data_IF_743940637874
#
_entry.id   IF_743940637874
#
_cell.length_a   1.000
_cell.length_b   1.000
_cell.length_c   1.000
_cell.angle_alpha   90.00
_cell.angle_beta   90.00
_cell.angle_gamma   90.00
#
_symmetry.space_group_name_H-M   'P 1'
#
loop_
_entity.id
_entity.type
_entity.pdbx_description
1 polymer ?
#
# COMPACT_ATOMS: atom_id res chain seq x y z
N UNK A 1 73.55 14.91 62.25
CA UNK A 1 73.19 16.56 61.81
C UNK A 1 72.77 16.15 60.09
N UNK A 2 71.56 16.12 59.36
CA UNK A 2 70.85 17.15 58.50
C UNK A 2 72.24 17.12 57.56
N UNK A 3 71.12 16.96 55.94
CA UNK A 3 69.77 17.60 55.96
C UNK A 3 68.88 16.40 54.77
N UNK A 4 67.92 15.92 54.74
CA UNK A 4 66.86 16.16 53.55
C UNK A 4 66.13 17.03 53.35
N UNK A 5 66.22 17.88 52.01
CA UNK A 5 65.28 18.64 51.64
C UNK A 5 65.43 19.00 50.12
N UNK A 6 65.89 18.43 49.13
CA UNK A 6 65.65 18.93 47.52
C UNK A 6 64.30 19.21 47.24
N UNK A 7 63.33 20.50 47.93
CA UNK A 7 62.40 20.61 47.28
C UNK A 7 62.08 21.53 46.27
N UNK A 8 62.20 21.14 45.26
CA UNK A 8 62.16 21.18 43.77
C UNK A 8 60.59 21.97 43.76
N UNK A 9 60.52 23.17 43.74
CA UNK A 9 58.92 23.19 43.64
C UNK A 9 58.18 23.62 41.91
N UNK A 10 57.23 23.34 41.72
CA UNK A 10 56.34 23.53 40.39
C UNK A 10 56.68 24.41 39.75
N UNK A 11 57.21 24.48 38.78
CA UNK A 11 57.74 25.38 37.70
C UNK A 11 56.11 26.70 37.03
N UNK A 12 55.83 27.80 37.01
CA UNK A 12 54.43 28.04 36.61
C UNK A 12 54.26 27.80 35.37
N UNK A 13 55.29 27.79 34.32
CA UNK A 13 55.35 26.65 32.74
C UNK A 13 54.32 25.47 33.04
N UNK A 14 54.94 24.72 34.06
CA UNK A 14 54.55 23.40 34.02
C UNK A 14 53.51 23.44 34.94
N UNK A 15 52.74 24.27 35.84
CA UNK A 15 51.33 24.27 36.24
C UNK A 15 50.10 24.85 34.97
N UNK A 16 50.86 25.53 34.05
CA UNK A 16 50.07 26.24 33.24
C UNK A 16 49.95 24.97 31.67
N UNK A 17 50.99 24.13 31.37
CA UNK A 17 50.78 23.48 30.78
C UNK A 17 50.13 22.42 31.09
N UNK A 18 49.73 21.85 32.39
CA UNK A 18 49.28 20.62 32.84
C UNK A 18 47.61 20.86 33.01
N UNK A 19 47.51 22.25 33.30
CA UNK A 19 45.98 22.84 33.23
C UNK A 19 45.92 22.85 31.52
N UNK A 20 46.54 23.37 30.77
CA UNK A 20 46.11 23.60 29.34
C UNK A 20 45.75 21.82 29.12
N UNK A 21 46.26 21.30 29.40
CA UNK A 21 46.21 19.67 28.91
C UNK A 21 45.05 19.06 29.28
N UNK A 22 44.65 19.44 30.66
CA UNK A 22 43.83 18.79 31.72
C UNK A 22 42.31 19.55 30.49
N UNK A 23 42.30 21.04 30.46
CA UNK A 23 41.51 21.27 29.74
C UNK A 23 40.95 20.72 28.58
N UNK A 24 42.07 20.58 27.41
CA UNK A 24 42.07 20.07 26.26
C UNK A 24 41.07 18.36 26.31
N UNK A 25 42.01 17.65 27.65
CA UNK A 25 41.05 16.76 27.60
C UNK A 25 39.55 16.62 27.79
N UNK A 26 39.05 17.23 28.98
CA UNK A 26 37.68 17.55 29.26
C UNK A 26 37.21 18.00 28.00
N UNK A 27 37.38 19.03 27.06
CA UNK A 27 36.97 19.67 26.06
C UNK A 27 36.60 18.73 25.00
N UNK A 28 37.87 17.63 24.37
CA UNK A 28 37.78 16.54 24.26
C UNK A 28 36.52 15.23 24.06
N UNK A 29 36.60 15.19 25.56
CA UNK A 29 35.62 13.79 26.40
C UNK A 29 34.19 15.20 25.92
N UNK A 30 33.92 15.94 26.47
CA UNK A 30 32.75 16.53 26.32
C UNK A 30 32.30 16.53 24.49
N UNK A 31 33.10 16.79 23.81
CA UNK A 31 32.96 16.70 22.49
C UNK A 31 32.37 15.55 21.97
N UNK A 32 33.41 14.39 22.15
CA UNK A 32 32.76 12.76 22.05
C UNK A 32 31.67 11.98 22.69
N UNK A 33 31.48 12.36 23.99
CA UNK A 33 29.92 12.51 24.26
C UNK A 33 28.84 12.70 23.82
N UNK A 34 28.64 14.47 23.58
CA UNK A 34 27.61 15.36 22.47
C UNK A 34 27.93 14.29 21.22
N UNK A 35 28.46 14.18 20.39
CA UNK A 35 28.55 13.34 19.41
C UNK A 35 28.26 11.85 19.19
N UNK A 36 28.27 11.72 20.50
CA UNK A 36 27.97 10.12 20.87
C UNK A 36 26.74 10.18 21.10
N UNK A 37 25.93 10.98 21.41
CA UNK A 37 24.50 11.24 22.42
C UNK A 37 24.34 11.59 20.20
N UNK A 38 24.45 12.68 19.50
CA UNK A 38 23.66 12.66 18.18
C UNK A 38 23.54 11.89 17.21
N UNK A 39 24.50 11.00 17.19
CA UNK A 39 24.85 9.68 16.17
C UNK A 39 23.89 8.72 16.90
N UNK A 40 23.89 8.96 18.29
CA UNK A 40 22.68 8.08 19.43
C UNK A 40 21.34 8.18 18.39
N UNK A 41 20.88 9.42 18.54
CA UNK A 41 19.50 10.06 18.28
C UNK A 41 19.30 10.15 16.93
N UNK A 42 19.75 9.83 16.21
CA UNK A 42 19.77 10.16 14.58
C UNK A 42 19.99 8.49 14.20
N UNK A 43 20.22 7.51 14.95
CA UNK A 43 19.86 6.30 14.68
C UNK A 43 18.52 5.89 15.15
N UNK A 44 18.25 6.29 16.39
CA UNK A 44 16.85 5.98 16.76
C UNK A 44 15.59 6.17 16.23
N UNK A 45 16.01 7.51 15.47
CA UNK A 45 15.17 8.17 14.64
C UNK A 45 14.71 7.91 13.46
N UNK A 46 15.86 7.11 12.67
CA UNK A 46 16.16 6.22 11.83
C UNK A 46 15.47 4.79 11.64
N UNK A 47 15.79 4.07 13.12
CA UNK A 47 15.13 3.26 13.59
C UNK A 47 13.85 3.18 13.49
N UNK A 48 13.30 4.36 14.50
CA UNK A 48 11.45 4.33 14.20
C UNK A 48 11.06 4.98 13.17
N UNK A 49 11.54 5.29 12.11
CA UNK A 49 10.68 5.49 11.00
C UNK A 49 10.63 4.22 10.17
N UNK A 50 12.08 3.55 9.83
CA UNK A 50 11.95 2.13 9.65
C UNK A 50 10.80 0.75 10.13
N UNK A 51 10.82 1.15 11.54
CA UNK A 51 9.29 0.43 12.20
C UNK A 51 8.31 0.81 11.74
N UNK A 52 7.90 1.88 11.42
CA UNK A 52 6.74 2.71 11.32
C UNK A 52 6.25 2.07 10.12
N UNK A 53 7.17 2.81 8.82
CA UNK A 53 7.43 1.82 7.53
C UNK A 53 6.88 0.42 7.63
N UNK A 54 7.62 -0.48 8.14
CA UNK A 54 7.45 -1.89 8.48
C UNK A 54 5.67 -2.26 8.72
N UNK A 55 5.70 -1.45 9.75
CA UNK A 55 4.33 -1.41 10.47
C UNK A 55 3.42 -0.92 9.33
N UNK A 56 2.91 -0.37 8.69
CA UNK A 56 2.15 -0.03 7.71
C UNK A 56 2.29 -0.80 6.86
N UNK A 57 3.31 -1.24 6.37
CA UNK A 57 3.68 -2.21 5.18
C UNK A 57 3.02 -3.58 5.13
N UNK A 58 2.87 -3.70 6.37
CA UNK A 58 2.37 -5.38 6.79
C UNK A 58 0.54 -5.07 7.35
N UNK A 59 0.22 -3.98 8.09
CA UNK A 59 -0.81 -3.59 7.86
C UNK A 59 -1.68 -3.45 6.39
N UNK A 60 -1.70 -2.75 5.83
CA UNK A 60 -1.51 -2.56 4.00
C UNK A 60 -1.81 -4.26 3.96
N UNK A 61 -0.36 -4.32 3.90
CA UNK A 61 0.14 -6.10 3.24
C UNK A 61 -1.01 -7.38 4.02
N UNK A 62 -2.03 -6.98 5.17
CA UNK A 62 -2.96 -7.77 5.40
C UNK A 62 -3.98 -7.61 4.92
N UNK A 63 -4.80 -6.14 5.04
CA UNK A 63 -5.60 -6.14 4.63
C UNK A 63 -5.65 -6.43 3.10
N UNK A 64 -5.37 -6.37 2.31
CA UNK A 64 -5.13 -6.34 0.44
C UNK A 64 -5.46 -8.37 0.33
N UNK A 65 -4.34 -8.94 1.12
CA UNK A 65 -4.43 -10.43 1.13
C UNK A 65 -5.65 -11.01 1.46
N UNK A 66 -6.57 -9.70 2.65
CA UNK A 66 -7.85 -10.80 2.81
C UNK A 66 -8.94 -10.41 2.08
N UNK A 67 -8.65 -9.54 0.89
CA UNK A 67 -9.06 -9.44 -0.66
C UNK A 67 -10.00 -10.71 -0.53
N UNK A 68 -11.46 -10.10 -0.93
CA UNK A 68 -12.30 -11.33 -1.44
C UNK A 68 -12.96 -10.87 -3.31
N UNK A 69 -13.22 -11.73 -3.95
CA UNK A 69 -13.54 -11.30 -4.77
C UNK A 69 -15.07 -11.06 -5.00
N UNK A 70 -15.61 -9.97 -5.00
CA UNK A 70 -17.18 -9.86 -4.73
C UNK A 70 -18.03 -8.80 -6.35
N UNK A 71 -18.89 -9.75 -6.89
CA UNK A 71 -19.31 -8.99 -7.65
C UNK A 71 -20.47 -8.25 -7.35
N UNK A 72 -21.03 -6.93 -8.19
CA UNK A 72 -22.49 -6.08 -7.73
C UNK A 72 -22.71 -5.91 -9.20
N UNK A 73 -23.96 -6.36 -8.98
CA UNK A 73 -24.84 -6.04 -9.96
C UNK A 73 -25.56 -3.96 -10.03
N UNK A 74 -25.54 -3.61 -10.79
CA UNK A 74 -25.82 -1.99 -10.92
C UNK A 74 -27.16 -2.34 -11.43
N UNK A 75 -28.08 -1.93 -10.50
CA UNK A 75 -29.51 -1.78 -11.24
C UNK A 75 -29.45 -0.12 -11.89
N UNK A 76 -29.12 -0.37 -13.12
CA UNK A 76 -29.54 0.79 -14.40
C UNK A 76 -30.74 1.46 -13.50
N UNK A 77 -30.63 2.37 -13.33
CA UNK A 77 -31.71 3.51 -13.30
C UNK A 77 -32.77 4.27 -14.46
N UNK A 78 -32.22 3.53 -15.30
CA UNK A 78 -32.99 3.80 -16.39
C UNK A 78 -34.35 3.21 -16.48
N UNK A 79 -35.44 3.82 -16.14
CA UNK A 79 -36.99 3.64 -15.72
C UNK A 79 -37.13 3.07 -17.65
N UNK A 80 -36.71 1.71 -18.10
CA UNK A 80 -37.38 1.24 -19.36
C UNK A 80 -37.89 -0.29 -18.49
N UNK A 81 -38.94 -0.27 -18.25
CA UNK A 81 -39.93 -2.11 -18.07
C UNK A 81 -39.57 -2.60 -19.48
N UNK A 82 -38.66 -3.31 -19.69
CA UNK A 82 -38.89 -4.19 -20.79
C UNK A 82 -38.65 -5.63 -19.36
N UNK A 83 -39.22 -6.26 -20.04
CA UNK A 83 -39.09 -7.84 -19.42
C UNK A 83 -37.64 -8.57 -20.15
N UNK A 84 -37.12 -8.53 -21.11
CA UNK A 84 -36.09 -8.75 -21.94
C UNK A 84 -34.89 -8.24 -21.46
N UNK A 85 -34.81 -7.00 -20.89
CA UNK A 85 -33.49 -6.59 -20.05
C UNK A 85 -32.81 -7.53 -18.70
N UNK A 86 -34.28 -7.95 -18.15
CA UNK A 86 -33.75 -8.82 -17.16
C UNK A 86 -32.80 -9.78 -17.01
N UNK A 87 -32.24 -10.23 -18.43
CA UNK A 87 -31.53 -11.60 -18.57
C UNK A 87 -29.72 -11.14 -18.56
N UNK A 88 -29.52 -9.58 -18.92
CA UNK A 88 -28.55 -9.49 -18.98
C UNK A 88 -27.88 -8.25 -17.52
N UNK A 89 -28.07 -8.72 -16.76
CA UNK A 89 -28.12 -7.65 -15.14
C UNK A 89 -26.39 -7.46 -15.01
N UNK A 90 -26.11 -6.97 -15.43
CA UNK A 90 -24.36 -6.26 -15.50
C UNK A 90 -24.06 -6.66 -14.27
N UNK A 91 -23.09 -7.51 -13.75
CA UNK A 91 -22.06 -7.85 -13.12
C UNK A 91 -20.96 -7.45 -12.86
N UNK A 92 -20.10 -6.37 -12.18
CA UNK A 92 -18.86 -6.06 -11.87
C UNK A 92 -18.26 -6.68 -10.55
N UNK A 93 -17.08 -6.44 -11.02
CA UNK A 93 -16.33 -6.56 -9.85
C UNK A 93 -16.23 -5.38 -9.13
N UNK A 94 -16.11 -5.83 -7.40
CA UNK A 94 -16.58 -5.28 -6.54
C UNK A 94 -14.67 -4.36 -6.23
N UNK A 95 -13.93 -4.19 -6.93
CA UNK A 95 -12.50 -3.58 -7.18
C UNK A 95 -12.46 -2.53 -8.11
N UNK A 96 -11.51 -1.49 -7.02
CA UNK A 96 -11.08 0.03 -8.04
C UNK A 96 -9.10 -0.35 -7.10
N UNK A 97 -8.89 0.25 -8.04
CA UNK A 97 -7.54 0.69 -7.92
C UNK A 97 -6.93 1.62 -9.00
N UNK A 98 -6.45 2.49 -8.46
CA UNK A 98 -5.72 3.52 -8.95
C UNK A 98 -4.28 3.80 -8.37
N UNK A 99 -3.91 5.21 -9.09
CA UNK A 99 -2.02 4.92 -8.65
C UNK A 99 -2.08 5.40 -7.46
N UNK A 100 -2.89 5.84 -6.37
CA UNK A 100 -2.72 6.37 -5.54
C UNK A 100 -3.66 5.68 -4.16
N UNK A 101 -4.45 4.86 -4.39
CA UNK A 101 -5.49 4.25 -3.53
C UNK A 101 -6.13 3.08 -4.26
N UNK A 102 -6.66 1.95 -2.97
CA UNK A 102 -7.32 0.80 -3.63
C UNK A 102 -8.34 0.71 -2.97
N UNK A 103 -9.57 0.26 -3.92
CA UNK A 103 -11.01 -0.17 -3.33
C UNK A 103 -11.11 -1.49 -3.32
N UNK A 104 -11.54 -2.22 -1.81
CA UNK A 104 -11.38 -3.68 -2.73
C UNK A 104 -12.44 -4.08 -1.52
N UNK A 105 -13.09 -5.20 -1.15
CA UNK A 105 -14.44 -6.34 -0.01
C UNK A 105 -13.44 -7.20 0.34
N UNK A 106 -13.31 -6.83 1.83
CA UNK A 106 -12.74 -8.16 2.85
C UNK A 106 -13.29 -8.21 3.94
N UNK A 107 -13.16 -9.46 4.30
CA UNK A 107 -14.07 -10.44 5.10
C UNK A 107 -12.87 -10.43 6.57
N UNK A 108 -11.51 -10.04 6.54
CA UNK A 108 -11.16 -9.70 7.53
C UNK A 108 -11.72 -8.95 8.70
N UNK A 109 -11.51 -8.93 9.96
CA UNK A 109 -11.88 -8.16 10.57
C UNK A 109 -11.25 -6.68 10.68
N UNK A 110 -12.58 -5.77 10.84
CA UNK A 110 -12.20 -4.30 10.72
C UNK A 110 -10.85 -3.99 11.59
N UNK A 111 -10.23 -3.18 11.50
CA UNK A 111 -9.29 -2.28 11.97
C UNK A 111 -10.28 -1.67 13.45
N UNK A 112 -11.16 -1.32 12.95
CA UNK A 112 -12.19 -0.34 13.80
C UNK A 112 -13.71 -0.40 14.03
N UNK A 113 -13.82 -0.54 15.23
CA UNK A 113 -14.96 -0.90 16.36
C UNK A 113 -15.06 -1.84 16.98
N UNK A 114 -15.80 -2.60 17.56
CA UNK A 114 -16.05 -4.10 18.51
C UNK A 114 -15.68 -4.67 17.47
N UNK A 115 -15.10 -5.98 18.36
CA UNK A 115 -14.69 -7.17 18.03
C UNK A 115 -15.70 -8.21 17.75
N UNK A 116 -16.80 -8.01 18.64
CA UNK A 116 -17.70 -8.80 19.34
C UNK A 116 -18.84 -8.77 18.32
N UNK A 117 -19.03 -7.40 17.29
CA UNK A 117 -19.98 -7.16 16.29
C UNK A 117 -19.33 -7.21 15.26
N UNK A 118 -18.28 -7.14 14.44
CA UNK A 118 -17.52 -7.05 13.61
C UNK A 118 -18.38 -7.84 12.53
N UNK A 119 -18.79 -7.04 11.14
CA UNK A 119 -19.30 -7.16 9.86
C UNK A 119 -18.29 -8.32 9.70
N UNK A 120 -19.37 -9.61 8.99
CA UNK A 120 -18.80 -10.60 8.18
C UNK A 120 -17.73 -10.20 6.67
N UNK A 121 -18.32 -9.13 6.00
CA UNK A 121 -17.57 -8.49 5.22
C UNK A 121 -17.76 -7.00 5.28
N UNK A 122 -16.74 -6.63 4.75
CA UNK A 122 -16.75 -5.04 4.71
C UNK A 122 -16.01 -4.19 3.43
N UNK A 123 -16.37 -3.07 3.34
CA UNK A 123 -16.04 -2.29 2.26
C UNK A 123 -14.36 -1.48 2.66
N UNK A 124 -13.22 -1.65 2.13
CA UNK A 124 -12.19 -0.61 2.50
C UNK A 124 -11.57 0.07 1.03
N UNK A 125 -11.37 1.35 1.87
CA UNK A 125 -10.71 1.90 0.64
C UNK A 125 -9.35 3.15 1.36
N UNK A 126 -8.75 2.08 0.77
CA UNK A 126 -6.81 2.99 1.49
C UNK A 126 -6.15 3.61 0.53
N UNK A 127 -5.82 5.28 0.64
CA UNK A 127 -5.57 5.86 -0.51
C UNK A 127 -4.23 6.63 0.56
N UNK A 128 -4.17 7.80 -0.03
CA UNK A 128 -3.43 9.09 0.64
C UNK A 128 -3.95 9.86 0.12
N UNK A 129 -4.62 10.74 1.32
CA UNK A 129 -5.16 12.46 1.36
C UNK A 129 -5.51 13.16 2.32
N UNK A 130 -6.72 13.78 2.83
CA UNK A 130 -6.74 14.17 4.15
C UNK A 130 -7.96 13.64 4.39
N UNK A 131 -8.31 13.02 6.14
CA UNK A 131 -8.67 12.94 7.15
C UNK A 131 -9.83 14.01 7.08
N UNK A 132 -11.40 13.49 6.90
CA UNK A 132 -12.53 13.90 6.96
C UNK A 132 -12.81 15.31 7.87
N UNK A 133 -12.50 14.31 9.34
CA UNK A 133 -12.46 14.87 10.01
C UNK A 133 -11.73 16.02 11.26
N UNK A 134 -10.29 15.89 10.58
CA UNK A 134 -9.08 16.58 10.64
C UNK A 134 -8.57 17.78 10.41
N UNK A 135 -9.19 17.30 9.11
CA UNK A 135 -8.24 17.54 8.09
C UNK A 135 -6.70 17.48 7.69
N UNK A 136 -6.15 16.58 8.41
CA UNK A 136 -4.53 16.17 9.12
C UNK A 136 -4.56 15.03 7.37
N UNK A 137 -2.82 15.42 6.89
CA UNK A 137 -2.79 14.96 5.76
C UNK A 137 -2.26 13.28 5.97
N UNK A 138 -1.96 12.15 4.91
CA UNK A 138 -1.79 10.90 5.64
C UNK A 138 -1.82 10.09 4.70
N UNK A 139 -1.84 8.37 5.11
CA UNK A 139 -2.25 7.45 4.31
C UNK A 139 -3.31 6.99 5.60
N UNK A 140 -4.87 6.97 5.07
CA UNK A 140 -6.01 7.40 5.66
C UNK A 140 -6.80 5.82 5.12
N UNK A 141 -7.10 4.58 6.02
CA UNK A 141 -8.12 3.19 6.07
C UNK A 141 -9.28 3.84 6.04
N UNK A 142 -10.09 3.44 5.14
CA UNK A 142 -11.54 3.64 5.46
C UNK A 142 -11.98 2.17 5.30
N UNK A 143 -13.26 1.88 6.64
CA UNK A 143 -13.98 0.79 6.48
C UNK A 143 -15.12 1.36 6.63
N UNK A 144 -16.12 0.42 5.76
CA UNK A 144 -17.59 0.70 5.26
C UNK A 144 -17.86 -0.58 5.55
N UNK A 145 -19.31 -0.58 6.54
CA UNK A 145 -20.28 -1.84 6.71
C UNK A 145 -21.00 -2.25 5.15
N UNK A 146 -20.95 -3.02 4.88
CA UNK A 146 -22.11 -3.23 3.35
C UNK A 146 -23.23 -3.65 3.74
N UNK A 147 -24.65 -3.13 3.69
CA UNK A 147 -25.67 -2.67 3.79
C UNK A 147 -26.25 -2.94 2.09
N UNK A 148 -27.28 -3.28 1.82
CA UNK A 148 -28.23 -3.20 0.95
C UNK A 148 -27.49 -3.30 -0.39
N UNK A 149 -28.01 -1.89 -1.26
CA UNK A 149 -27.24 -1.56 -2.57
C UNK A 149 -26.03 -0.44 -2.05
N UNK A 150 -25.50 -0.08 -1.12
CA UNK A 150 -24.10 0.72 -0.75
C UNK A 150 -23.48 0.60 -1.01
N UNK A 151 -22.71 -0.81 -1.36
CA UNK A 151 -21.35 -1.42 -1.95
C UNK A 151 -20.88 -0.32 -3.26
N UNK A 152 -19.61 -0.13 -3.26
CA UNK A 152 -18.89 0.85 -4.06
C UNK A 152 -19.91 2.06 -4.80
N UNK A 153 -20.61 2.64 -3.85
CA UNK A 153 -21.28 3.93 -3.95
C UNK A 153 -20.47 5.25 -3.21
N UNK A 154 -20.56 6.80 -3.48
CA UNK A 154 -20.12 7.29 -2.90
C UNK A 154 -19.79 7.29 -1.13
N UNK A 155 -19.08 7.49 -0.74
CA UNK A 155 -18.60 7.58 0.92
C UNK A 155 -18.99 8.79 0.83
N UNK A 156 -19.96 8.98 2.00
CA UNK A 156 -20.18 10.39 2.48
C UNK A 156 -19.12 10.52 4.19
N UNK A 157 -18.30 10.77 4.24
CA UNK A 157 -17.64 11.22 5.68
C UNK A 157 -18.58 10.77 6.78
N UNK A 158 -19.57 11.21 7.02
CA UNK A 158 -20.58 11.47 8.15
C UNK A 158 -21.67 10.63 8.46
N UNK A 159 -21.64 9.77 7.77
CA UNK A 159 -22.49 8.49 7.51
C UNK A 159 -22.15 7.46 8.53
N UNK A 160 -22.93 6.62 9.30
CA UNK A 160 -22.52 5.97 10.48
C UNK A 160 -21.91 4.79 10.23
N UNK A 161 -21.89 3.97 9.08
CA UNK A 161 -21.85 3.34 8.12
C UNK A 161 -20.00 3.20 8.10
N UNK A 162 -19.61 4.06 7.37
CA UNK A 162 -18.24 4.63 7.41
C UNK A 162 -17.64 5.06 8.49
N UNK A 163 -16.33 4.42 8.38
CA UNK A 163 -14.97 5.04 9.65
C UNK A 163 -13.71 4.95 9.27
N UNK A 164 -13.25 6.11 9.46
CA UNK A 164 -11.49 6.61 8.62
C UNK A 164 -10.74 6.91 9.80
N UNK A 165 -9.78 5.99 9.27
CA UNK A 165 -8.40 6.23 10.01
C UNK A 165 -6.98 6.23 10.06
N UNK A 166 -6.47 7.04 10.44
CA UNK A 166 -4.50 8.08 9.85
C UNK A 166 -3.65 6.64 10.30
N UNK A 167 -3.19 5.77 9.57
CA UNK A 167 -2.28 5.04 9.65
C UNK A 167 -1.16 5.65 9.43
N UNK A 168 -0.65 6.85 9.19
CA UNK A 168 0.67 7.54 9.51
C UNK A 168 0.29 9.55 8.74
N UNK A 169 1.10 10.06 9.33
CA UNK A 169 0.64 11.05 9.27
C UNK A 169 1.68 11.56 7.79
N UNK A 170 3.65 11.43 7.72
CA UNK A 170 4.41 12.15 7.68
C UNK A 170 4.92 11.07 6.44
N UNK A 171 3.57 11.49 5.58
CA UNK A 171 3.70 10.12 4.24
C UNK A 171 4.02 11.06 2.96
N UNK A 172 5.19 10.79 2.39
CA UNK A 172 5.68 11.56 1.02
C UNK A 172 4.91 10.88 -0.56
N UNK A 173 4.96 9.76 0.03
CA UNK A 173 3.72 9.12 -1.34
C UNK A 173 3.39 7.43 -0.70
N UNK A 174 2.05 7.25 -1.43
CA UNK A 174 1.80 6.16 -1.55
C UNK A 174 1.19 5.52 -3.05
N UNK A 175 1.92 4.97 -3.43
CA UNK A 175 1.85 4.23 -4.32
C UNK A 175 1.78 2.52 -4.87
N UNK A 176 0.27 2.40 -5.89
CA UNK A 176 -0.06 1.12 -6.26
C UNK A 176 0.37 0.86 -7.35
N UNK A 177 0.34 -0.60 -8.24
CA UNK A 177 0.37 -1.05 -9.55
C UNK A 177 -0.28 -2.25 -9.56
N UNK A 178 -0.65 -2.57 -10.16
CA UNK A 178 -1.34 -4.15 -10.71
C UNK A 178 -1.35 -5.07 -11.59
N UNK A 179 -0.82 -6.15 -11.21
CA UNK A 179 -0.28 -7.07 -11.60
C UNK A 179 -1.41 -7.63 -12.57
N UNK A 180 -2.39 -7.82 -14.35
CA UNK A 180 -2.86 -8.35 -14.67
C UNK A 180 -2.38 -9.46 -15.77
N UNK A 181 -2.87 -10.44 -15.96
CA UNK A 181 -2.99 -11.54 -17.28
C UNK A 181 -3.18 -11.03 -18.59
N UNK A 182 -3.12 -10.98 -19.44
CA UNK A 182 -3.88 -10.84 -20.57
C UNK A 182 -3.05 -11.96 -21.74
N UNK A 183 -4.38 -12.43 -22.12
CA UNK A 183 -4.58 -13.46 -23.40
C UNK A 183 -3.27 -12.77 -24.57
N UNK A 184 -2.51 -13.47 -24.99
CA UNK A 184 -2.01 -13.43 -26.02
C UNK A 184 -2.87 -13.69 -27.48
N UNK A 185 -2.59 -12.48 -28.14
CA UNK A 185 -3.44 -12.62 -29.54
C UNK A 185 -2.88 -13.30 -30.40
N UNK A 186 -3.97 -14.31 -31.47
CA UNK A 186 -3.69 -15.50 -31.88
C UNK A 186 -2.13 -15.23 -33.55
N UNK A 187 -2.13 -14.24 -33.85
CA UNK A 187 -1.28 -13.39 -34.91
C UNK A 187 0.31 -13.50 -33.86
N UNK A 188 -0.08 -13.17 -32.79
CA UNK A 188 0.86 -13.20 -31.88
C UNK A 188 1.47 -14.75 -31.93
N UNK A 189 0.88 -15.53 -31.32
CA UNK A 189 0.98 -16.68 -31.00
C UNK A 189 1.55 -17.32 -31.89
N UNK A 190 0.90 -17.16 -33.37
CA UNK A 190 1.82 -17.82 -34.17
C UNK A 190 3.30 -17.62 -34.62
N UNK A 191 3.57 -16.52 -34.18
CA UNK A 191 4.90 -15.89 -34.06
C UNK A 191 5.94 -16.30 -33.04
N UNK A 192 5.51 -16.69 -32.44
CA UNK A 192 5.82 -17.40 -31.11
C UNK A 192 7.03 -18.17 -31.11
N UNK A 193 8.45 -18.50 -30.66
CA UNK A 193 9.16 -19.80 -30.80
C UNK A 193 8.84 -20.85 -29.54
N UNK A 194 7.46 -20.27 -28.59
CA UNK A 194 7.03 -21.28 -27.88
C UNK A 194 5.84 -21.44 -27.72
N UNK A 195 4.50 -22.15 -28.16
CA UNK A 195 2.76 -21.72 -28.46
C UNK A 195 2.19 -21.80 -26.95
N UNK A 196 2.86 -22.98 -26.32
CA UNK A 196 2.54 -23.29 -24.99
C UNK A 196 1.97 -22.39 -24.38
N UNK A 197 3.26 -20.89 -24.66
CA UNK A 197 2.25 -20.02 -23.54
C UNK A 197 1.58 -19.08 -24.45
N UNK A 198 0.43 -18.91 -23.67
CA UNK A 198 -0.78 -18.30 -24.02
C UNK A 198 -1.44 -17.37 -23.63
N UNK A 199 -0.79 -17.02 -22.44
CA UNK A 199 -0.64 -15.40 -21.56
C UNK A 199 0.27 -14.36 -21.26
N UNK A 200 0.74 -12.92 -21.33
CA UNK A 200 1.55 -12.33 -20.84
C UNK A 200 1.23 -11.31 -19.72
N UNK A 201 1.77 -11.53 -18.77
CA UNK A 201 1.71 -10.53 -17.36
C UNK A 201 1.87 -9.14 -18.09
N UNK A 202 1.41 -8.00 -17.72
CA UNK A 202 1.34 -6.51 -17.50
C UNK A 202 1.15 -6.26 -15.84
N UNK A 203 2.06 -5.08 -15.12
CA UNK A 203 1.87 -4.31 -14.48
C UNK A 203 0.89 -2.48 -14.95
N UNK A 204 0.27 -2.26 -14.25
CA UNK A 204 -0.75 -1.32 -15.12
C UNK A 204 -1.15 -0.75 -13.40
N UNK A 205 -1.07 0.60 -13.70
CA UNK A 205 -0.88 1.63 -12.57
C UNK A 205 -2.90 2.05 -12.29
N UNK A 206 -3.61 1.66 -13.01
CA UNK A 206 -5.08 1.80 -12.68
C UNK A 206 -6.08 0.23 -13.15
N UNK A 207 -7.17 0.31 -12.16
CA UNK A 207 -7.51 -0.59 -12.70
C UNK A 207 -9.70 -0.10 -12.29
N UNK A 208 -9.84 0.10 -12.91
CA UNK A 208 -11.74 0.72 -13.34
C UNK A 208 -12.34 0.21 -13.45
N UNK A 209 -13.27 0.07 -13.03
CA UNK A 209 -15.14 -0.85 -14.06
C UNK A 209 -15.29 -0.01 -14.65
N UNK A 210 -15.68 -0.74 -16.04
CA UNK A 210 -15.84 -0.25 -17.26
C UNK A 210 -17.48 0.42 -17.10
N UNK A 211 -18.15 0.75 -16.26
CA UNK A 211 -19.50 1.42 -16.06
C UNK A 211 -19.20 2.71 -15.82
N UNK A 212 -18.06 3.26 -15.12
CA UNK A 212 -17.94 4.55 -14.91
C UNK A 212 -17.29 5.58 -15.54
N UNK A 213 -16.96 4.87 -17.29
CA UNK A 213 -15.84 5.77 -18.10
C UNK A 213 -16.24 5.68 -19.25
N UNK A 214 -16.43 6.23 -20.67
CA UNK A 214 -16.03 6.04 -21.42
C UNK A 214 -14.41 5.55 -21.82
N UNK A 215 -14.86 4.17 -22.63
CA UNK A 215 -13.62 3.59 -22.93
C UNK A 215 -12.60 4.25 -24.79
N UNK A 216 -11.45 4.30 -24.45
CA UNK A 216 -10.79 4.68 -25.25
C UNK A 216 -11.12 2.92 -26.41
N UNK A 217 -10.46 3.17 -27.97
CA UNK A 217 -10.74 2.25 -28.67
C UNK A 217 -9.27 1.50 -28.03
N UNK A 218 -7.96 1.73 -27.89
CA UNK A 218 -7.21 1.02 -27.12
C UNK A 218 -7.38 0.46 -25.87
N UNK A 219 -8.28 0.76 -25.02
CA UNK A 219 -8.56 -0.14 -23.85
C UNK A 219 -9.58 -1.21 -24.26
N UNK A 220 -10.82 -0.95 -25.33
CA UNK A 220 -11.46 -2.21 -25.42
C UNK A 220 -10.79 -3.27 -25.98
N UNK A 221 -9.96 -2.66 -27.03
CA UNK A 221 -8.57 -3.79 -27.73
C UNK A 221 -8.09 -4.49 -25.98
N UNK A 222 -7.78 -4.00 -25.22
CA UNK A 222 -6.87 -4.51 -24.41
C UNK A 222 -7.64 -5.35 -23.76
N UNK A 223 -8.99 -4.86 -23.33
CA UNK A 223 -9.97 -5.91 -22.15
C UNK A 223 -10.40 -7.07 -23.03
N UNK A 224 -10.73 -7.01 -24.87
CA UNK A 224 -10.69 -8.48 -24.96
C UNK A 224 -9.98 -9.28 -25.15
N UNK A 225 -8.50 -8.52 -25.19
CA UNK A 225 -7.05 -9.61 -24.73
C UNK A 225 -7.22 -10.08 -23.48
N UNK A 226 -7.72 -9.94 -22.45
CA UNK A 226 -7.73 -9.91 -21.10
C UNK A 226 -8.74 -11.03 -21.03
N UNK A 227 -9.37 -11.26 -21.96
CA UNK A 227 -10.35 -12.33 -21.61
C UNK A 227 -11.80 -11.83 -21.37
N UNK A 228 -12.09 -10.83 -20.98
CA UNK A 228 -13.34 -9.91 -20.62
C UNK A 228 -14.10 -9.95 -21.51
N UNK A 229 -14.94 -11.09 -22.08
CA UNK A 229 -16.27 -10.94 -22.79
C UNK A 229 -17.32 -10.21 -22.23
N UNK A 230 -17.50 -9.07 -23.29
CA UNK A 230 -19.14 -8.39 -22.67
C UNK A 230 -18.18 -7.17 -21.90
N UNK A 231 -19.22 -6.10 -21.60
CA UNK A 231 -19.42 -5.12 -20.93
C UNK A 231 -19.00 -5.01 -19.83
N UNK A 232 -19.19 -6.35 -19.18
CA UNK A 232 -18.21 -7.17 -17.97
C UNK A 232 -17.45 -7.44 -18.13
N UNK A 233 -16.37 -7.17 -17.70
CA UNK A 233 -15.32 -8.40 -16.40
C UNK A 233 -14.11 -7.22 -16.41
N UNK A 234 -13.81 -6.87 -14.75
CA UNK A 234 -12.21 -6.71 -14.63
C UNK A 234 -12.33 -8.35 -13.73
N UNK A 235 -11.07 -8.93 -14.51
CA UNK A 235 -10.48 -9.30 -14.23
C UNK A 235 -9.70 -9.19 -12.79
N UNK A 236 -10.30 -9.75 -11.23
CA UNK A 236 -8.98 -9.43 -10.51
C UNK A 236 -7.57 -8.94 -10.81
N UNK A 237 -6.84 -8.33 -9.98
CA UNK A 237 -5.25 -8.45 -10.59
C UNK A 237 -5.31 -9.39 -9.69
N UNK A 238 -4.12 -10.00 -10.30
CA UNK A 238 -3.15 -11.28 -9.40
C UNK A 238 -2.24 -11.34 -8.55
N UNK A 239 -1.60 -9.43 -8.52
CA UNK A 239 -0.01 -9.16 -7.25
C UNK A 239 -1.04 -7.54 -7.46
N UNK A 240 -0.85 -6.66 -6.31
CA UNK A 240 -0.23 -5.79 -5.94
C UNK A 240 0.47 -4.97 -5.70
N UNK A 241 1.50 -4.25 -6.30
CA UNK A 241 2.53 -3.66 -5.95
C UNK A 241 2.21 -2.45 -5.19
N UNK A 242 2.76 -2.38 -3.64
CA UNK A 242 2.55 -1.07 -2.60
C UNK A 242 4.35 -0.44 -2.73
N UNK A 243 4.71 0.99 -3.00
CA UNK A 243 5.41 1.76 -2.66
C UNK A 243 4.79 2.48 -1.69
N UNK A 244 5.79 2.69 -0.52
CA UNK A 244 5.32 3.91 0.52
C UNK A 244 7.07 4.34 0.88
N UNK A 245 6.45 5.55 0.93
CA UNK A 245 7.69 6.73 1.29
C UNK A 245 7.03 7.51 2.56
N UNK A 246 7.89 7.62 3.43
CA UNK A 246 7.91 8.81 4.70
C UNK A 246 8.95 9.78 4.68
N UNK A 247 8.48 10.78 5.46
CA UNK A 247 9.24 12.23 5.52
C UNK A 247 10.07 11.59 6.66
N UNK A 248 10.88 11.73 7.06
CA UNK A 248 11.86 11.68 8.62
C UNK A 248 11.74 12.77 9.42
N UNK A 249 11.48 13.08 10.28
CA UNK A 249 11.56 14.00 11.17
C UNK A 249 13.34 14.91 11.23
N UNK A 250 13.41 16.10 10.63
CA UNK A 250 14.79 16.58 10.79
C UNK A 250 15.19 16.77 11.98
N UNK A 251 16.38 16.39 12.22
CA UNK A 251 17.15 16.65 13.06
C UNK A 251 18.39 17.98 13.07
N UNK A 252 17.28 19.10 13.57
CA UNK A 252 18.01 20.47 13.55
C UNK A 252 17.68 21.24 12.24
N UNK A 253 18.31 21.95 11.70
CA UNK A 253 18.45 22.93 10.70
C UNK A 253 18.44 21.96 9.45
N UNK A 254 18.58 20.63 9.31
CA UNK A 254 18.69 19.86 7.94
C UNK A 254 17.57 19.51 7.23
N UNK A 255 17.91 19.41 5.90
CA UNK A 255 16.21 19.06 5.10
C UNK A 255 15.39 17.45 4.88
N UNK A 256 14.31 17.80 5.18
CA UNK A 256 13.24 16.59 5.75
C UNK A 256 13.88 14.99 4.70
N UNK A 257 14.52 14.67 5.24
CA UNK A 257 14.81 12.99 3.94
C UNK A 257 14.01 12.12 4.11
N UNK A 258 13.66 11.25 2.95
CA UNK A 258 12.59 10.35 2.84
C UNK A 258 12.95 9.02 2.58
N UNK A 259 12.35 8.32 3.96
CA UNK A 259 12.51 7.06 4.03
C UNK A 259 11.53 5.93 3.19
N UNK A 260 12.22 4.95 2.77
CA UNK A 260 11.45 4.54 1.91
C UNK A 260 11.38 2.92 2.07
N UNK A 261 10.69 2.01 2.03
CA UNK A 261 10.54 0.87 2.01
C UNK A 261 10.88 0.26 0.90
N UNK A 262 11.40 -0.86 0.43
CA UNK A 262 11.81 -1.75 -1.03
C UNK A 262 9.98 -1.71 -1.47
N UNK A 263 9.65 -1.66 -2.69
CA UNK A 263 8.46 -1.90 -2.79
C UNK A 263 7.91 -3.63 -2.44
N UNK A 264 6.40 -3.58 -1.99
CA UNK A 264 5.89 -4.99 -1.77
C UNK A 264 4.71 -5.33 -2.75
N UNK A 265 5.20 -6.92 -2.65
CA UNK A 265 4.53 -7.62 -4.06
C UNK A 265 3.51 -8.25 -3.30
N UNK A 266 2.15 -8.07 -3.15
CA UNK A 266 1.39 -8.75 -2.23
C UNK A 266 0.41 -9.75 -3.72
N UNK A 267 0.59 -10.68 -3.69
CA UNK A 267 -0.14 -12.27 -4.85
C UNK A 267 -1.94 -11.83 -3.95
N UNK A 268 -2.57 -11.81 -5.15
CA UNK A 268 -4.11 -12.04 -4.44
C UNK A 268 -4.69 -13.40 -4.79
N UNK A 269 -5.34 -13.49 -4.36
CA UNK A 269 -5.86 -15.59 -5.26
C UNK A 269 -5.31 -16.37 -5.18
N UNK A 270 -4.26 -16.48 -4.43
CA UNK A 270 -2.83 -17.49 -4.15
C UNK A 270 -3.35 -18.28 -3.39
N UNK A 271 -4.68 -19.14 -3.75
CA UNK A 271 -4.69 -20.50 -3.08
C UNK A 271 -6.30 -21.13 -3.11
N UNK A 272 -7.05 -20.62 -4.43
CA UNK A 272 -8.29 -21.43 -5.12
C UNK A 272 -7.75 -21.72 -6.50
N UNK A 273 -7.97 -22.74 -6.40
CA UNK A 273 -7.85 -23.86 -7.46
C UNK A 273 -8.16 -23.59 -8.28
N UNK A 274 -7.74 -22.66 -9.40
CA UNK A 274 -8.48 -21.85 -10.40
C UNK A 274 -9.42 -23.48 -11.04
N UNK A 275 -11.11 -22.79 -10.86
CA UNK A 275 -11.89 -23.81 -11.51
C UNK A 275 -11.44 -23.81 -13.15
N UNK A 276 -10.27 -24.45 -13.31
CA UNK A 276 -10.53 -25.00 -14.82
C UNK A 276 -11.62 -25.50 -15.52
N UNK A 277 -12.05 -24.49 -16.60
CA UNK A 277 -12.91 -24.78 -17.15
C UNK A 277 -13.27 -26.23 -17.81
N UNK A 278 -14.24 -27.36 -17.16
CA UNK A 278 -14.71 -28.24 -17.65
C UNK A 278 -13.84 -28.62 -19.18
N UNK A 279 -13.00 -29.88 -18.73
CA UNK A 279 -12.68 -30.04 -20.17
C UNK A 279 -13.82 -30.61 -21.07
N UNK A 280 -14.32 -29.31 -22.36
CA UNK A 280 -15.39 -30.05 -22.59
C UNK A 280 -14.68 -31.22 -23.37
N UNK A 281 -15.13 -32.40 -23.08
CA UNK A 281 -15.77 -33.71 -23.73
C UNK A 281 -15.72 -34.03 -25.28
N UNK A 282 -14.79 -33.27 -25.85
CA UNK A 282 -14.68 -33.53 -27.41
C UNK A 282 -13.30 -34.58 -27.38
N UNK A 283 -14.23 -35.59 -27.22
CA UNK A 283 -13.44 -36.87 -28.30
C UNK A 283 -14.28 -38.36 -27.20
N UNK A 284 -15.66 -38.48 -27.62
CA UNK A 284 -15.77 -40.09 -27.44
C UNK A 284 -17.31 -39.97 -28.81
N UNK A 285 -16.27 -39.70 -29.86
CA UNK A 285 -17.04 -40.45 -31.30
C UNK A 285 -15.78 -41.33 -31.27
N UNK A 286 -16.66 -42.85 -30.46
CA UNK A 286 -15.77 -44.20 -31.15
C UNK A 286 -17.10 -45.00 -31.11
#
# INVERSE_FOLDING_TARGET
MKSISQSDGFTLLELILSLAIVALMVGLSLGGIRLGIMARDAGDNKAETHQRLRTIAQQLGQKIKSNYPVYIQKKDQTFARDEANLQAAKRSLAFQGGENFVRLVTFSPPLTGDPEHAPFAHETLIYQGELPKTGETGIILMEREIQGDNLFTYIEPDQPDSRFYMLSKDVKYLKFRYYQMEKIPKNELESQSNPSITHRGLWVDEIFNVSARQLTEAEIERNKRLGIQGDDAISLPRAIEISIGLTEQPIGEEEAVVAYAPPIIIPLNSGMEFALPAREAEDAAN
#
